data_IF_004377634107
#
_entry.id   IF_004377634107
#
_cell.length_a   1.000
_cell.length_b   1.000
_cell.length_c   1.000
_cell.angle_alpha   90.00
_cell.angle_beta   90.00
_cell.angle_gamma   90.00
#
_symmetry.space_group_name_H-M   'P 1'
#
loop_
_entity.id
_entity.type
_entity.pdbx_description
1 polymer ?
#
# COMPACT_ATOMS: atom_id res chain seq x y z
N UNK A 1 4.60 -19.76 15.05
CA UNK A 1 2.92 -18.84 14.83
C UNK A 1 3.06 -18.83 13.58
N UNK A 2 2.15 -19.21 13.09
CA UNK A 2 1.59 -18.74 11.61
C UNK A 2 1.52 -17.54 11.03
N UNK A 3 1.63 -17.33 10.04
CA UNK A 3 1.56 -15.31 9.17
C UNK A 3 0.15 -15.00 9.85
N UNK A 4 -0.70 -15.78 9.79
CA UNK A 4 -2.14 -15.45 9.94
C UNK A 4 -2.27 -15.03 11.33
N UNK A 5 -1.15 -15.32 12.17
CA UNK A 5 -1.20 -15.43 13.60
C UNK A 5 -0.67 -13.90 13.67
N UNK A 6 0.47 -12.98 12.98
CA UNK A 6 0.87 -12.23 13.61
C UNK A 6 -0.17 -10.93 12.43
N UNK A 7 -0.52 -11.12 11.48
CA UNK A 7 -1.25 -10.00 10.81
C UNK A 7 -2.73 -10.25 11.65
N UNK A 8 -3.36 -10.79 12.44
CA UNK A 8 -4.40 -10.80 13.40
C UNK A 8 -3.38 -10.11 15.03
N UNK A 9 -2.30 -10.05 15.18
CA UNK A 9 -1.83 -9.62 16.29
C UNK A 9 -2.76 -8.29 16.52
N UNK A 10 -3.28 -7.71 17.79
CA UNK A 10 -3.99 -6.64 17.78
C UNK A 10 -2.86 -5.46 18.85
N UNK A 11 -2.10 -6.43 19.43
CA UNK A 11 -1.31 -5.97 20.54
C UNK A 11 0.55 -5.40 20.13
N UNK A 12 1.15 -6.97 19.85
CA UNK A 12 2.67 -6.49 19.33
C UNK A 12 2.53 -5.88 17.84
N UNK A 13 4.05 -4.89 17.94
CA UNK A 13 4.59 -4.35 17.08
C UNK A 13 5.19 -5.37 16.56
N UNK A 14 5.60 -5.44 15.27
CA UNK A 14 6.16 -6.46 14.46
C UNK A 14 6.73 -5.53 12.91
N UNK A 15 7.72 -6.28 12.38
CA UNK A 15 8.16 -6.25 11.09
C UNK A 15 8.40 -7.38 10.59
N UNK A 16 7.40 -7.89 9.41
CA UNK A 16 7.90 -9.02 8.84
C UNK A 16 8.25 -8.55 7.81
N UNK A 17 9.06 -9.76 6.85
CA UNK A 17 9.90 -9.71 5.94
C UNK A 17 9.23 -11.04 5.28
N UNK A 18 8.89 -11.40 3.93
CA UNK A 18 8.30 -12.26 3.13
C UNK A 18 8.80 -11.78 2.02
N UNK A 19 9.98 -13.28 1.68
CA UNK A 19 10.66 -13.31 0.68
C UNK A 19 9.76 -13.23 -0.78
N UNK A 20 10.10 -13.13 -1.89
CA UNK A 20 10.14 -13.78 -3.16
C UNK A 20 11.10 -13.82 -4.40
N UNK A 21 10.63 -14.26 -5.39
CA UNK A 21 11.88 -14.16 -6.48
C UNK A 21 11.80 -13.46 -7.10
N UNK A 22 10.68 -12.88 -7.57
CA UNK A 22 10.93 -11.63 -8.33
C UNK A 22 11.13 -10.38 -7.47
N UNK A 23 12.57 -9.91 -7.14
CA UNK A 23 12.86 -8.72 -6.41
C UNK A 23 12.65 -7.40 -6.90
N UNK A 24 12.46 -7.66 -8.37
CA UNK A 24 12.22 -6.40 -9.45
C UNK A 24 11.04 -5.35 -8.66
N UNK A 25 9.89 -6.12 -8.21
CA UNK A 25 8.77 -5.53 -7.28
C UNK A 25 8.32 -5.84 -6.02
N UNK A 26 8.54 -4.88 -4.90
CA UNK A 26 8.14 -5.14 -3.45
C UNK A 26 6.87 -4.54 -3.37
N UNK A 27 6.05 -5.20 -2.09
CA UNK A 27 5.02 -4.72 -1.51
C UNK A 27 6.10 -4.47 -0.54
N UNK A 28 5.18 -3.21 0.20
CA UNK A 28 5.50 -2.35 1.20
C UNK A 28 3.72 -2.07 1.93
N UNK A 29 3.80 -2.53 3.36
CA UNK A 29 2.76 -1.75 4.18
C UNK A 29 3.71 -1.31 5.51
N UNK A 30 3.28 0.16 5.61
CA UNK A 30 3.39 0.58 6.60
C UNK A 30 3.12 0.84 7.81
N UNK A 31 1.51 0.54 7.81
CA UNK A 31 0.72 1.21 9.04
C UNK A 31 0.19 -0.08 9.06
N UNK A 32 -0.04 -1.26 8.91
CA UNK A 32 -0.94 -2.57 9.44
C UNK A 32 -1.62 -2.41 10.71
N UNK A 33 -2.94 -2.63 10.69
CA UNK A 33 -3.52 -3.30 11.94
C UNK A 33 -4.52 -4.32 11.56
N UNK A 34 -5.44 -5.27 12.21
CA UNK A 34 -5.87 -5.96 12.27
C UNK A 34 -7.57 -5.13 12.36
N UNK A 35 -8.27 -6.12 11.77
CA UNK A 35 -9.81 -5.08 11.29
C UNK A 35 -10.45 -4.83 12.95
N UNK A 36 -10.89 -3.53 13.70
CA UNK A 36 -11.38 -3.49 14.49
C UNK A 36 -10.06 -2.50 15.53
N UNK A 37 -8.82 -2.50 14.84
CA UNK A 37 -7.77 -1.85 15.81
C UNK A 37 -7.53 -0.88 14.85
N UNK A 38 -8.35 0.54 15.36
CA UNK A 38 -8.10 1.83 14.93
C UNK A 38 -6.88 2.89 15.05
N UNK A 39 -6.58 2.29 15.84
CA UNK A 39 -5.21 2.90 16.65
C UNK A 39 -3.33 2.34 16.52
N UNK A 40 -2.47 2.82 16.25
CA UNK A 40 -1.17 2.84 16.43
C UNK A 40 -1.19 3.24 17.25
N UNK A 41 0.33 2.51 18.12
CA UNK A 41 0.64 3.08 19.12
C UNK A 41 2.33 4.18 18.36
N UNK A 42 2.42 4.89 17.67
CA UNK A 42 2.50 5.52 16.57
C UNK A 42 2.11 6.63 17.08
N UNK A 43 2.78 7.93 17.24
CA UNK A 43 2.69 9.33 18.21
C UNK A 43 2.49 10.16 16.50
N UNK A 44 3.35 10.15 16.08
CA UNK A 44 3.25 10.99 14.30
C UNK A 44 2.59 10.16 13.18
N UNK A 45 1.67 9.10 13.51
CA UNK A 45 0.66 8.54 12.47
C UNK A 45 -0.54 7.42 13.47
N UNK A 46 -1.06 7.81 14.51
CA UNK A 46 -1.59 7.81 15.13
C UNK A 46 -2.97 7.06 14.73
N UNK A 47 -3.16 6.90 13.31
CA UNK A 47 -4.24 6.01 12.56
C UNK A 47 -4.06 5.22 11.99
N UNK A 48 -4.68 3.87 12.08
CA UNK A 48 -3.91 2.66 11.48
C UNK A 48 -4.87 2.46 9.93
N UNK A 49 -3.85 1.74 9.00
CA UNK A 49 -4.47 0.88 8.19
C UNK A 49 -5.29 -0.24 8.28
N UNK A 50 -6.13 -0.52 8.63
CA UNK A 50 -6.89 -1.54 8.72
C UNK A 50 -6.95 -2.68 7.74
N UNK A 51 -6.35 -3.94 7.58
CA UNK A 51 -6.45 -5.28 6.98
C UNK A 51 -5.14 -4.74 6.10
N UNK A 52 -4.65 -3.85 5.94
CA UNK A 52 -3.65 -3.63 4.79
C UNK A 52 -2.68 -4.68 4.75
N UNK A 53 -2.39 -5.44 5.63
CA UNK A 53 -1.11 -6.56 5.24
C UNK A 53 -1.76 -7.61 4.87
N UNK A 54 -3.01 -7.89 4.70
CA UNK A 54 -3.71 -8.85 3.96
C UNK A 54 -3.49 -8.98 2.65
N UNK A 55 -3.82 -7.06 2.16
CA UNK A 55 -3.80 -7.36 1.05
C UNK A 55 -2.36 -7.43 0.41
N UNK A 56 -1.77 -6.68 0.78
CA UNK A 56 -0.24 -6.52 0.21
C UNK A 56 0.52 -7.97 0.80
N UNK A 57 0.07 -8.81 1.30
CA UNK A 57 0.48 -10.15 1.31
C UNK A 57 -0.06 -10.83 0.53
N UNK A 58 -1.27 -10.79 -0.08
CA UNK A 58 -2.45 -11.19 -1.12
C UNK A 58 -1.28 -11.20 -2.81
N UNK A 59 -1.28 -9.47 -2.89
CA UNK A 59 -0.36 -9.32 -3.77
C UNK A 59 1.02 -9.72 -3.96
N UNK A 60 1.77 -9.64 -2.72
CA UNK A 60 2.95 -10.08 -3.49
C UNK A 60 3.07 -11.66 -3.40
N UNK A 61 2.16 -12.40 -2.81
CA UNK A 61 1.67 -13.83 -2.92
C UNK A 61 2.04 -14.05 -4.61
N UNK A 62 0.52 -13.76 -5.47
CA UNK A 62 0.34 -13.48 -6.79
C UNK A 62 1.57 -12.88 -7.64
N UNK A 63 2.08 -11.91 -7.79
CA UNK A 63 3.20 -11.26 -8.12
C UNK A 63 4.93 -12.38 -7.90
N UNK A 64 4.68 -13.24 -6.86
CA UNK A 64 5.90 -14.35 -6.45
C UNK A 64 7.46 -12.67 -5.80
N UNK A 65 6.71 -11.82 -5.08
CA UNK A 65 7.47 -10.65 -5.06
C UNK A 65 8.03 -10.76 -3.37
N UNK A 66 9.00 -9.58 -2.83
CA UNK A 66 9.04 -9.61 -1.54
C UNK A 66 7.65 -9.04 -0.85
N UNK A 67 7.23 -9.16 0.51
CA UNK A 67 6.40 -8.04 1.02
C UNK A 67 7.19 -7.93 2.52
N UNK A 68 6.80 -6.55 2.72
CA UNK A 68 7.56 -6.24 3.92
C UNK A 68 6.33 -5.50 4.70
N UNK A 69 5.63 -5.54 6.23
CA UNK A 69 4.80 -5.39 6.42
C UNK A 69 5.14 -5.20 7.97
N UNK A 70 5.00 -3.78 8.55
CA UNK A 70 4.80 -2.93 9.62
C UNK A 70 3.53 -3.18 10.04
N UNK A 71 3.35 -4.33 11.51
CA UNK A 71 2.11 -4.20 11.88
C UNK A 71 2.02 -3.72 13.50
N UNK A 72 1.05 -2.49 14.11
CA UNK A 72 1.05 -1.78 15.18
C UNK A 72 2.38 -1.06 15.33
N UNK A 73 3.36 -0.75 14.53
CA UNK A 73 4.49 -0.16 14.30
C UNK A 73 4.86 1.45 15.37
N UNK A 74 5.55 1.22 16.18
CA UNK A 74 5.94 2.37 17.20
C UNK A 74 6.34 3.90 16.41
N UNK A 75 6.87 3.59 15.44
CA UNK A 75 7.40 5.14 14.74
C UNK A 75 6.68 4.62 13.19
N UNK A 76 6.67 5.99 12.66
CA UNK A 76 6.24 6.08 11.06
C UNK A 76 7.06 5.58 10.21
N UNK A 77 6.99 4.53 9.75
CA UNK A 77 8.50 3.58 9.22
C UNK A 77 8.55 4.42 7.99
N UNK A 78 7.77 4.37 6.99
CA UNK A 78 8.01 4.72 5.63
C UNK A 78 8.45 6.49 5.80
N UNK A 79 8.42 7.29 7.10
CA UNK A 79 9.18 8.72 6.89
C UNK A 79 10.62 8.85 7.33
N UNK A 80 11.36 7.55 7.93
CA UNK A 80 12.67 7.56 8.97
C UNK A 80 13.64 7.12 7.69
N UNK A 81 14.79 7.47 7.29
CA UNK A 81 15.46 6.91 6.97
C UNK A 81 16.31 6.07 7.70
N UNK A 82 16.57 6.50 9.28
CA UNK A 82 16.71 4.93 10.37
C UNK A 82 16.04 4.18 10.45
N UNK A 83 14.93 4.09 10.15
CA UNK A 83 13.53 2.75 10.23
C UNK A 83 14.37 1.92 9.72
N UNK A 84 14.06 0.52 10.65
CA UNK A 84 14.16 -0.78 9.79
C UNK A 84 13.44 -1.61 8.77
N UNK A 85 12.16 -0.61 8.42
CA UNK A 85 11.11 -0.69 7.46
C UNK A 85 12.09 -0.40 5.81
N UNK A 86 12.75 1.36 6.06
CA UNK A 86 12.92 1.69 5.23
C UNK A 86 14.54 1.23 4.77
N UNK A 87 15.21 0.64 5.59
CA UNK A 87 16.49 0.14 5.95
C UNK A 87 16.71 -1.04 4.72
N UNK A 88 15.47 -2.04 5.54
CA UNK A 88 15.19 -3.48 4.27
C UNK A 88 14.21 -3.31 3.03
N UNK A 89 13.89 -1.85 2.93
CA UNK A 89 13.69 -1.86 1.32
C UNK A 89 14.68 -1.41 0.56
N UNK A 90 16.00 -0.65 0.87
CA UNK A 90 17.02 -0.28 0.96
C UNK A 90 18.11 -1.11 0.31
N UNK A 91 18.08 -2.02 1.55
CA UNK A 91 18.69 -3.24 1.44
C UNK A 91 18.63 -4.31 -0.42
N UNK A 92 17.38 -4.71 -0.33
CA UNK A 92 16.42 -5.12 -1.28
C UNK A 92 16.93 -4.21 -2.71
N UNK A 93 16.52 -3.03 -2.80
CA UNK A 93 16.84 -2.38 -3.99
C UNK A 93 15.89 -2.85 -5.12
N UNK A 94 14.77 -2.93 -5.26
CA UNK A 94 13.41 -3.02 -5.85
C UNK A 94 13.13 -1.59 -7.34
N UNK A 95 13.11 -2.67 -7.82
CA UNK A 95 12.71 -1.34 -9.40
C UNK A 95 11.32 -0.59 -9.13
N UNK A 96 10.54 -1.29 -8.54
CA UNK A 96 9.13 -1.08 -8.22
C UNK A 96 8.39 -1.53 -6.73
N UNK A 97 8.17 0.10 -6.17
CA UNK A 97 7.62 -0.24 -4.29
C UNK A 97 6.21 0.21 -4.56
N UNK A 98 5.54 -0.59 -4.36
CA UNK A 98 3.93 -0.54 -3.91
C UNK A 98 3.89 -0.54 -2.73
N UNK A 99 3.34 0.74 -1.95
CA UNK A 99 2.96 1.02 -1.02
C UNK A 99 1.51 0.51 -0.85
N UNK A 100 1.07 -0.28 -0.24
CA UNK A 100 -0.60 -0.48 0.91
C UNK A 100 -0.77 0.26 1.55
N UNK A 101 -1.62 0.87 1.69
CA UNK A 101 -2.15 1.91 2.27
C UNK A 101 -3.87 1.97 3.20
N UNK A 102 -4.36 2.84 3.63
CA UNK A 102 -6.29 2.75 3.93
C UNK A 102 -6.13 4.06 4.52
N UNK A 103 -7.33 4.48 4.66
CA UNK A 103 -8.21 5.84 4.78
C UNK A 103 -9.84 5.29 5.09
N UNK A 104 -10.07 6.36 6.44
CA UNK A 104 -11.00 6.43 6.81
C UNK A 104 -12.66 7.09 5.80
N UNK A 105 -11.69 7.51 4.74
CA UNK A 105 -12.55 8.07 3.99
C UNK A 105 -13.12 9.85 4.56
N UNK A 106 -12.72 10.35 5.67
CA UNK A 106 -12.82 11.88 5.95
C UNK A 106 -12.25 12.78 4.99
N UNK A 107 -10.66 12.45 4.60
CA UNK A 107 -9.74 13.37 3.84
C UNK A 107 -9.91 12.97 2.53
N UNK A 108 -10.16 12.07 1.88
CA UNK A 108 -9.95 11.47 0.40
C UNK A 108 -10.88 12.25 -0.23
N UNK A 109 -10.26 12.42 -1.43
CA UNK A 109 -11.24 13.33 -2.33
C UNK A 109 -11.22 12.37 -3.42
N UNK A 110 -11.22 11.17 -3.42
CA UNK A 110 -11.90 9.72 -4.69
C UNK A 110 -11.86 8.48 -3.33
N UNK A 111 -12.59 7.62 -3.95
CA UNK A 111 -12.16 6.22 -2.92
C UNK A 111 -10.78 5.76 -2.91
N UNK A 112 -9.93 5.60 -4.27
CA UNK A 112 -8.79 5.66 -4.37
C UNK A 112 -8.21 6.26 -4.84
N UNK A 113 -7.13 6.48 -4.20
CA UNK A 113 -6.08 7.64 -4.32
C UNK A 113 -4.09 7.03 -4.40
N UNK A 114 -3.94 7.64 -5.69
CA UNK A 114 -2.54 6.60 -6.31
C UNK A 114 -1.68 7.85 -6.32
N UNK A 115 -0.29 7.58 -5.64
CA UNK A 115 0.83 9.04 -5.43
C UNK A 115 1.85 8.24 -5.84
N UNK A 116 2.27 8.87 -6.67
CA UNK A 116 4.19 8.87 -7.17
C UNK A 116 5.01 9.59 -5.92
N UNK A 117 4.77 10.48 -5.35
CA UNK A 117 5.34 11.43 -4.21
C UNK A 117 5.51 12.81 -4.55
N UNK A 118 5.39 13.22 -5.79
CA UNK A 118 5.52 14.61 -6.42
C UNK A 118 4.97 14.27 -7.61
N UNK A 119 4.72 16.00 -7.78
CA UNK A 119 4.60 16.55 -9.45
C UNK A 119 4.95 15.88 -10.45
N UNK A 120 6.46 15.97 -10.88
CA UNK A 120 7.01 15.23 -11.28
C UNK A 120 6.82 14.25 -11.87
N UNK A 121 6.42 13.28 -11.07
CA UNK A 121 5.62 11.81 -11.22
C UNK A 121 4.69 11.82 -11.38
N UNK A 122 3.73 12.85 -11.59
CA UNK A 122 2.40 12.79 -11.49
C UNK A 122 1.95 11.56 -12.49
N UNK A 123 2.61 11.89 -13.78
CA UNK A 123 2.22 11.22 -14.96
C UNK A 123 2.21 9.49 -14.71
N UNK A 124 2.99 8.80 -13.73
CA UNK A 124 3.03 7.43 -13.31
C UNK A 124 2.02 7.26 -12.60
N UNK A 125 1.43 8.00 -11.43
CA UNK A 125 0.32 7.54 -10.18
C UNK A 125 -1.03 8.09 -11.45
N UNK A 126 -1.28 9.06 -12.08
CA UNK A 126 -2.33 8.65 -13.08
C UNK A 126 -2.22 7.70 -13.76
N UNK A 127 -1.37 7.27 -14.82
CA UNK A 127 -1.64 6.19 -15.83
C UNK A 127 -1.76 4.87 -14.62
N UNK A 128 -1.43 4.58 -13.41
CA UNK A 128 -1.49 3.41 -12.83
C UNK A 128 -3.03 3.83 -12.44
N UNK A 129 -3.73 4.84 -11.97
CA UNK A 129 -5.23 4.92 -11.81
C UNK A 129 -6.24 4.59 -12.76
N UNK A 130 -5.46 5.06 -14.03
CA UNK A 130 -6.20 5.07 -15.00
C UNK A 130 -6.44 3.29 -15.90
N UNK A 131 -5.09 2.68 -15.34
CA UNK A 131 -5.76 1.38 -15.79
C UNK A 131 -6.27 0.95 -14.64
N UNK A 132 -6.03 1.03 -13.49
CA UNK A 132 -6.93 0.49 -12.56
C UNK A 132 -8.30 0.72 -12.52
N UNK A 133 -8.69 1.75 -12.94
CA UNK A 133 -10.24 2.24 -13.28
C UNK A 133 -10.56 1.66 -14.46
N UNK A 134 -9.82 1.63 -15.42
CA UNK A 134 -10.50 0.80 -16.07
C UNK A 134 -10.20 -0.44 -16.10
N UNK A 135 -9.81 -1.18 -15.29
CA UNK A 135 -9.80 -2.71 -14.57
C UNK A 135 -11.17 -2.96 -13.91
N UNK A 136 -11.49 -1.94 -13.09
CA UNK A 136 -12.47 -1.69 -12.26
C UNK A 136 -14.04 -1.78 -13.10
N UNK A 137 -14.46 -1.05 -13.88
CA UNK A 137 -14.92 -0.80 -14.80
C UNK A 137 -16.42 -2.27 -15.18
N UNK A 138 -14.97 -3.08 -15.49
CA UNK A 138 -15.90 -4.76 -15.98
C UNK A 138 -16.04 -5.59 -14.70
N UNK A 139 -16.26 -5.18 -13.27
CA UNK A 139 -16.17 -5.46 -12.34
C UNK A 139 -17.96 -4.90 -11.66
N UNK A 140 -18.64 -5.30 -11.69
CA UNK A 140 -20.07 -4.87 -11.04
C UNK A 140 -19.77 -4.75 -9.48
N UNK A 141 -19.18 -5.43 -8.83
CA UNK A 141 -18.86 -4.81 -7.50
C UNK A 141 -17.95 -3.98 -7.18
N UNK A 142 -17.12 -3.34 -8.25
CA UNK A 142 -15.63 -2.55 -8.29
C UNK A 142 -16.23 -1.13 -9.22
N UNK A 143 -16.70 -0.89 -10.13
CA UNK A 143 -17.06 -0.04 -10.84
C UNK A 143 -17.36 1.38 -10.83
N UNK A 144 -17.73 1.20 -9.40
CA UNK A 144 -18.47 2.67 -8.93
C UNK A 144 -17.31 3.13 -7.66
N UNK A 145 -15.82 2.51 -7.94
CA UNK A 145 -15.08 3.21 -7.65
C UNK A 145 -14.60 3.92 -7.98
N UNK A 146 -14.07 5.87 -7.46
CA UNK A 146 -13.41 6.84 -7.79
C UNK A 146 -11.82 6.23 -7.50
N UNK A 147 -11.60 6.69 -8.62
CA UNK A 147 -10.10 6.42 -8.52
C UNK A 147 -9.51 7.72 -9.32
N UNK A 148 -8.21 7.84 -8.72
CA UNK A 148 -7.34 9.32 -9.38
C UNK A 148 -6.01 8.88 -8.77
N UNK A 149 -5.17 9.66 -10.23
CA UNK A 149 -3.47 9.80 -9.91
C UNK A 149 -3.05 11.13 -10.04
N UNK A 150 -4.14 11.98 -9.96
CA UNK A 150 -4.15 13.47 -10.15
C UNK A 150 -3.30 14.19 -9.28
N UNK A 151 -2.09 14.56 -8.98
CA UNK A 151 -1.13 14.87 -8.01
C UNK A 151 -1.95 16.63 -7.49
N UNK A 152 -2.44 17.17 -8.24
CA UNK A 152 -3.17 18.31 -7.95
C UNK A 152 -4.71 17.99 -7.42
N UNK A 153 -5.34 16.92 -7.55
CA UNK A 153 -7.01 16.82 -7.41
C UNK A 153 -6.77 15.92 -5.66
N UNK A 154 -5.84 14.81 -6.06
CA UNK A 154 -6.02 13.46 -4.61
C UNK A 154 -5.26 14.54 -3.44
N UNK A 155 -5.55 13.94 -2.31
CA UNK A 155 -5.50 14.85 -0.76
C UNK A 155 -3.98 13.75 -0.51
N UNK A 156 -4.22 12.59 -0.35
CA UNK A 156 -2.61 11.73 0.09
C UNK A 156 -1.41 11.77 -0.70
N UNK A 157 -1.05 12.57 -0.74
CA UNK A 157 0.39 13.36 -2.23
C UNK A 157 1.79 12.16 -2.13
N UNK A 158 1.76 11.93 -0.81
CA UNK A 158 2.41 11.35 -0.17
C UNK A 158 4.13 11.96 -0.72
N UNK A 159 4.24 13.08 -0.07
CA UNK A 159 5.18 13.92 -0.45
C UNK A 159 6.18 13.85 0.57
N UNK A 160 5.71 13.35 1.84
CA UNK A 160 6.47 13.35 2.97
C UNK A 160 7.39 11.83 3.38
N UNK A 161 6.75 11.23 2.63
CA UNK A 161 7.05 9.78 2.64
C UNK A 161 8.53 9.32 1.99
N UNK A 162 9.55 8.96 2.76
CA UNK A 162 10.72 8.89 2.16
C UNK A 162 11.13 7.57 1.40
N UNK A 163 10.35 6.78 1.47
CA UNK A 163 9.84 5.49 0.76
C UNK A 163 9.17 5.42 -1.03
N UNK A 164 8.64 6.60 -0.80
CA UNK A 164 7.36 6.57 -1.92
C UNK A 164 8.80 8.43 -2.70
N UNK A 165 9.05 9.14 -2.18
CA UNK A 165 9.48 10.36 -2.96
C UNK A 165 10.89 10.47 -2.54
N UNK A 166 11.39 9.18 -3.69
CA UNK A 166 12.79 8.81 -3.49
C UNK A 166 13.37 8.91 -4.87
N UNK A 167 14.37 8.64 -5.47
CA UNK A 167 15.32 8.49 -7.02
C UNK A 167 15.66 7.35 -7.03
N UNK A 168 15.94 6.13 -5.78
CA UNK A 168 16.47 4.94 -5.97
C UNK A 168 15.55 3.79 -6.57
N UNK A 169 14.18 3.98 -6.29
CA UNK A 169 13.52 3.24 -6.89
C UNK A 169 12.46 4.02 -7.81
N UNK A 170 11.02 3.75 -8.58
CA UNK A 170 10.11 3.66 -8.90
C UNK A 170 9.11 3.44 -7.77
N UNK A 171 8.42 4.31 -6.96
CA UNK A 171 7.15 4.20 -5.78
C UNK A 171 5.75 4.44 -6.27
N UNK A 172 5.04 3.70 -5.78
CA UNK A 172 3.29 4.38 -5.65
C UNK A 172 2.71 3.86 -4.47
N UNK A 173 2.17 5.05 -3.94
CA UNK A 173 1.31 4.79 -2.78
C UNK A 173 -0.07 4.73 -2.73
N UNK A 174 -0.59 3.48 -2.48
CA UNK A 174 -1.78 3.34 -3.12
C UNK A 174 -2.43 3.00 -2.10
N UNK A 175 -3.54 4.81 -1.50
CA UNK A 175 -4.83 4.96 -0.51
C UNK A 175 -5.92 4.00 -0.65
N UNK A 176 -6.02 3.12 0.19
CA UNK A 176 -7.38 2.22 -0.16
C UNK A 176 -8.67 2.19 0.81
N UNK A 177 -10.00 2.54 0.58
CA UNK A 177 -11.06 2.82 1.34
C UNK A 177 -11.40 2.12 2.07
N UNK A 178 -12.06 2.04 3.54
CA UNK A 178 -12.10 0.74 4.85
C UNK A 178 -12.81 -0.34 3.76
N UNK A 179 -14.16 0.07 3.42
CA UNK A 179 -14.90 -0.68 2.79
C UNK A 179 -14.57 -1.71 2.03
N UNK A 180 -13.52 -1.29 1.06
CA UNK A 180 -12.96 -2.06 -0.29
C UNK A 180 -12.21 -3.34 0.69
N UNK A 181 -10.94 -2.64 1.79
CA UNK A 181 -10.24 -3.54 2.94
C UNK A 181 -11.07 -4.16 3.53
N UNK A 182 -12.12 -4.15 4.07
CA UNK A 182 -13.42 -5.07 4.59
C UNK A 182 -13.80 -6.31 4.41
N UNK A 183 -14.25 -5.71 2.77
CA UNK A 183 -14.39 -6.97 1.43
C UNK A 183 -13.51 -8.14 1.14
N UNK A 184 -13.14 -9.10 1.50
CA UNK A 184 -12.46 -9.97 0.62
C UNK A 184 -12.89 -10.20 -0.57
N UNK A 185 -14.09 -10.47 -1.14
CA UNK A 185 -14.43 -10.68 -2.72
C UNK A 185 -13.87 -8.94 -3.40
N UNK A 186 -14.04 -8.14 -3.00
CA UNK A 186 -13.70 -6.80 -3.30
C UNK A 186 -11.84 -7.21 -3.60
N UNK A 187 -11.20 -7.03 -2.19
CA UNK A 187 -9.58 -6.75 -2.42
C UNK A 187 -9.23 -7.89 -2.86
N UNK A 188 -9.93 -9.11 -3.42
CA UNK A 188 -8.93 -10.04 -4.12
C UNK A 188 -9.07 -9.32 -5.50
N UNK A 189 -10.11 -8.99 -6.41
CA UNK A 189 -10.47 -8.40 -7.25
C UNK A 189 -9.64 -7.52 -7.58
N UNK A 190 -9.39 -6.50 -6.37
CA UNK A 190 -8.11 -5.22 -6.26
C UNK A 190 -7.06 -5.89 -6.81
N UNK A 191 -6.69 -6.90 -5.91
CA UNK A 191 -5.15 -7.76 -6.18
C UNK A 191 -5.03 -8.20 -7.59
N UNK A 192 -5.82 -8.85 -8.26
CA UNK A 192 -5.85 -9.19 -9.22
C UNK A 192 -6.12 -8.48 -10.53
N UNK A 193 -6.61 -7.02 -10.33
CA UNK A 193 -6.69 -5.82 -11.27
C UNK A 193 -5.20 -5.75 -10.99
N UNK A 194 -4.53 -5.09 -10.19
CA UNK A 194 -3.04 -5.16 -10.09
C UNK A 194 -1.79 -5.53 -10.13
N UNK A 195 -2.10 -6.93 -10.16
CA UNK A 195 -1.20 -7.70 -10.28
C UNK A 195 -0.98 -7.94 -11.95
N UNK A 196 -1.86 -7.65 -12.60
CA UNK A 196 -2.40 -7.74 -14.21
C UNK A 196 -1.50 -6.55 -14.72
N UNK A 197 -1.41 -5.34 -14.01
CA UNK A 197 -1.14 -4.10 -14.02
C UNK A 197 0.17 -3.75 -14.03
N UNK A 198 0.72 -4.52 -12.39
CA UNK A 198 2.51 -4.39 -12.39
C UNK A 198 3.27 -5.41 -12.58
N UNK A 199 2.74 -6.54 -13.28
CA UNK A 199 3.63 -7.14 -15.07
C UNK A 199 3.63 -7.00 -15.51
N UNK A 200 3.19 -5.60 -16.09
CA UNK A 200 3.35 -5.07 -17.60
C UNK A 200 3.99 -3.78 -17.18
N UNK A 201 4.28 -3.41 -16.01
CA UNK A 201 5.52 -2.22 -15.76
C UNK A 201 6.96 -2.80 -16.85
#
# INVERSE_FOLDING_TARGET
MTRDSFLNDPVNSYLIYIPGKNTDVMIGVPHHAPLGVQHLPCESHPTSDENTGFIGYRLAQMLDCPCLIAGNYFIDPNKYKSSDYFKKIEAIGPRFLIEIHGHAGRSAHFDIEISAGSLDKSVLSENLANQLSSAFSVHPSLRNYTISGDFFQIHFRATKSLTINTDQWTAFHIELPQKLRENPDQYILLCESLEKIIRAL
#
